data_IF_033851977761
#
_entry.id   IF_033851977761
#
_cell.length_a   1.000
_cell.length_b   1.000
_cell.length_c   1.000
_cell.angle_alpha   90.00
_cell.angle_beta   90.00
_cell.angle_gamma   90.00
#
_symmetry.space_group_name_H-M   'P 1'
#
loop_
_entity.id
_entity.type
_entity.pdbx_description
1 polymer ?
#
# COMPACT_ATOMS: atom_id res chain seq x y z
N UNK A 1 -18.88 5.58 5.56
CA UNK A 1 -17.24 5.39 4.08
C UNK A 1 -17.80 4.80 2.68
N UNK A 2 -17.90 5.73 1.73
CA UNK A 2 -17.92 4.66 0.22
C UNK A 2 -16.81 5.28 -0.73
N UNK A 3 -16.75 4.54 -1.31
CA UNK A 3 -15.68 4.10 -2.40
C UNK A 3 -16.38 4.81 -4.01
N UNK A 4 -15.64 6.25 -4.50
CA UNK A 4 -16.65 7.12 -5.23
C UNK A 4 -15.56 6.51 -7.03
N UNK A 5 -14.55 6.32 -6.73
CA UNK A 5 -13.42 6.13 -7.75
C UNK A 5 -12.45 5.19 -7.18
N UNK A 6 -11.66 3.93 -7.83
CA UNK A 6 -10.78 3.33 -7.33
C UNK A 6 -10.05 3.14 -8.93
N UNK A 7 -8.64 3.50 -9.03
CA UNK A 7 -7.95 3.73 -10.38
C UNK A 7 -6.25 3.43 -10.25
N UNK A 8 -5.88 2.66 -11.24
CA UNK A 8 -4.56 2.52 -11.24
C UNK A 8 -4.29 3.36 -12.07
N UNK A 9 -3.32 4.60 -11.73
CA UNK A 9 -2.86 6.11 -12.56
C UNK A 9 -1.17 5.93 -12.68
N UNK A 10 -0.88 6.32 -13.20
CA UNK A 10 0.98 6.61 -13.92
C UNK A 10 1.31 7.91 -13.21
N UNK A 11 2.60 8.19 -11.92
CA UNK A 11 2.37 9.28 -11.88
C UNK A 11 3.52 10.25 -12.53
N UNK A 12 3.28 11.10 -12.82
CA UNK A 12 3.30 12.42 -13.90
C UNK A 12 4.35 13.12 -12.64
N UNK A 13 3.84 13.12 -11.91
CA UNK A 13 4.89 13.97 -10.87
C UNK A 13 5.31 13.24 -9.30
N UNK A 14 5.85 13.58 -8.34
CA UNK A 14 6.03 13.00 -6.77
C UNK A 14 4.67 12.68 -6.26
N UNK A 15 4.52 11.97 -5.38
CA UNK A 15 3.36 11.35 -4.71
C UNK A 15 3.75 10.95 -3.23
N UNK A 16 3.04 11.53 -2.51
CA UNK A 16 3.32 10.51 -1.14
C UNK A 16 2.45 9.05 -0.51
N UNK A 17 2.92 8.16 -0.96
CA UNK A 17 2.30 6.67 -0.84
C UNK A 17 1.34 7.03 1.08
N UNK A 18 0.12 6.44 1.22
CA UNK A 18 -0.29 7.14 2.11
C UNK A 18 0.03 5.87 3.25
N UNK A 19 0.62 4.57 2.87
CA UNK A 19 0.66 3.38 3.58
C UNK A 19 1.90 3.53 4.17
N UNK A 20 2.64 3.59 2.84
CA UNK A 20 4.29 3.48 3.77
C UNK A 20 5.17 4.46 3.95
N UNK A 21 4.23 6.02 3.48
CA UNK A 21 5.06 7.11 3.65
C UNK A 21 6.11 7.35 2.46
N UNK A 22 6.33 6.66 1.47
CA UNK A 22 7.27 6.93 0.51
C UNK A 22 7.26 8.06 -0.49
N UNK A 23 8.41 8.70 -1.07
CA UNK A 23 7.50 9.26 -2.42
C UNK A 23 7.63 8.30 -3.17
N UNK A 24 6.53 8.08 -4.50
CA UNK A 24 5.78 7.43 -5.35
C UNK A 24 6.70 8.77 -6.63
N UNK A 25 7.79 7.63 -7.55
CA UNK A 25 8.36 8.66 -8.36
C UNK A 25 7.92 9.22 -9.74
N UNK A 26 8.13 10.06 -10.43
CA UNK A 26 7.72 10.16 -11.53
C UNK A 26 7.48 8.88 -12.62
N UNK A 27 6.57 8.55 -13.46
CA UNK A 27 6.46 7.21 -13.90
C UNK A 27 6.19 5.91 -13.07
N UNK A 28 6.27 5.70 -12.16
CA UNK A 28 5.54 5.17 -11.17
C UNK A 28 4.33 4.57 -11.50
N UNK A 29 3.73 3.59 -11.28
CA UNK A 29 1.88 3.11 -10.87
C UNK A 29 1.83 2.95 -9.63
N UNK A 30 0.49 3.77 -9.47
CA UNK A 30 -0.17 3.89 -8.17
C UNK A 30 -1.51 3.45 -8.19
N UNK A 31 -2.35 3.17 -7.04
CA UNK A 31 -3.91 3.27 -6.71
C UNK A 31 -4.17 4.06 -6.23
N UNK A 32 -5.05 5.07 -7.28
CA UNK A 32 -5.75 6.29 -6.41
C UNK A 32 -7.01 5.87 -6.37
N UNK A 33 -7.80 6.14 -5.01
CA UNK A 33 -8.92 5.86 -4.48
C UNK A 33 -9.54 7.69 -3.94
N UNK A 34 -10.77 7.53 -4.54
CA UNK A 34 -11.65 8.90 -3.89
C UNK A 34 -12.61 8.37 -2.69
N UNK A 35 -12.76 8.36 -1.79
CA UNK A 35 -13.81 8.33 -1.17
C UNK A 35 -14.39 9.13 -0.36
N UNK A 36 -16.01 8.97 -0.38
CA UNK A 36 -16.75 10.29 0.03
C UNK A 36 -17.16 9.83 1.57
N UNK A 37 -16.47 10.58 2.48
CA UNK A 37 -17.55 10.15 3.96
C UNK A 37 -18.29 11.41 4.12
N UNK A 38 -19.28 10.89 4.56
CA UNK A 38 -20.52 12.26 4.53
C UNK A 38 -20.37 13.45 3.29
N UNK A 39 -20.04 14.68 3.70
CA UNK A 39 -19.94 15.50 2.94
C UNK A 39 -18.52 15.92 2.61
N UNK A 40 -17.68 15.20 2.85
CA UNK A 40 -15.83 15.13 2.73
C UNK A 40 -15.39 14.18 1.89
N UNK A 41 -14.82 14.53 0.63
CA UNK A 41 -13.94 13.56 -0.14
C UNK A 41 -12.10 13.94 -0.08
N UNK A 42 -12.47 12.33 0.23
CA UNK A 42 -11.13 12.15 0.79
C UNK A 42 -9.99 11.38 -0.39
N UNK A 43 -8.56 11.60 -0.61
CA UNK A 43 -8.04 10.96 -1.82
C UNK A 43 -7.14 9.86 -1.16
N UNK A 44 -6.95 8.89 -1.27
CA UNK A 44 -5.91 7.57 -1.11
C UNK A 44 -4.63 7.59 -2.41
N UNK A 45 -3.68 7.79 -1.92
CA UNK A 45 -2.45 7.42 -3.08
C UNK A 45 -1.94 6.19 -2.37
N UNK A 46 -1.70 5.06 -2.85
CA UNK A 46 -0.84 3.38 -2.06
C UNK A 46 0.22 3.52 -3.35
N UNK A 47 1.13 2.86 -3.31
CA UNK A 47 2.23 2.58 -4.00
C UNK A 47 1.91 0.94 -4.31
N UNK A 48 2.31 0.69 -5.56
CA UNK A 48 2.39 -0.87 -5.97
C UNK A 48 2.46 -1.83 -4.99
N UNK A 49 3.61 -1.71 -4.02
CA UNK A 49 4.30 -2.87 -3.39
C UNK A 49 3.30 -2.61 -2.03
N UNK A 50 2.60 -1.51 -1.48
CA UNK A 50 1.75 -1.71 -0.49
C UNK A 50 0.31 -2.35 -0.88
N UNK A 51 0.04 -1.86 -1.98
CA UNK A 51 -0.78 -2.31 -2.64
C UNK A 51 -1.31 -4.22 -2.55
N UNK A 52 0.34 -4.58 -3.29
CA UNK A 52 0.24 -5.67 -2.87
C UNK A 52 0.53 -6.49 -1.96
N UNK A 53 1.48 -5.69 -1.06
CA UNK A 53 1.70 -6.14 0.32
C UNK A 53 -0.16 -6.31 1.41
N UNK A 54 -0.98 -5.23 0.54
CA UNK A 54 -2.25 -5.62 1.65
C UNK A 54 -2.86 -6.03 1.06
N UNK A 55 -2.91 -6.96 -0.19
CA UNK A 55 -3.30 -8.45 -0.58
C UNK A 55 -2.85 -9.79 -0.09
N UNK A 56 -1.09 -9.31 -0.17
CA UNK A 56 -0.54 -11.06 -0.24
C UNK A 56 -0.91 -10.81 1.72
N UNK A 57 -1.07 -10.08 2.61
CA UNK A 57 -1.17 -10.47 4.10
C UNK A 57 -2.25 -10.21 4.61
N UNK A 58 -3.59 -10.03 3.92
CA UNK A 58 -4.64 -9.74 3.92
C UNK A 58 -5.27 -8.75 4.80
N UNK A 59 -4.52 -7.58 5.07
CA UNK A 59 -4.57 -6.76 5.90
C UNK A 59 -5.71 -5.85 5.88
N UNK A 60 -6.71 -6.17 4.50
CA UNK A 60 -8.27 -6.27 4.50
C UNK A 60 -9.11 -6.45 5.11
N UNK A 61 -8.54 -7.61 5.77
CA UNK A 61 -9.48 -8.60 6.89
C UNK A 61 -9.29 -8.22 8.28
N UNK A 62 -8.37 -7.01 8.14
CA UNK A 62 -8.66 -6.57 9.63
C UNK A 62 -8.93 -4.91 9.60
N UNK A 63 -9.53 -4.56 8.30
CA UNK A 63 -10.35 -2.91 7.77
C UNK A 63 -11.15 -3.33 8.87
N UNK A 64 -11.80 -2.68 9.78
CA UNK A 64 -13.37 -2.21 10.24
C UNK A 64 -13.64 -1.68 9.76
N UNK A 65 -14.94 -0.90 10.15
CA UNK A 65 -16.30 -0.74 9.28
C UNK A 65 -15.82 1.15 9.28
N UNK A 66 -14.88 1.61 10.11
CA UNK A 66 -14.37 2.81 9.90
C UNK A 66 -13.05 3.13 8.53
N UNK A 67 -12.71 1.93 7.84
CA UNK A 67 -12.01 1.94 7.09
C UNK A 67 -10.53 1.36 7.06
N UNK A 68 -9.49 1.72 6.60
CA UNK A 68 -8.00 1.19 6.94
C UNK A 68 -7.16 2.25 7.43
N UNK A 69 -6.43 2.55 7.96
CA UNK A 69 -5.53 3.01 9.11
C UNK A 69 -4.27 2.32 8.83
N UNK A 70 -3.02 3.57 8.39
CA UNK A 70 -2.19 2.67 7.99
C UNK A 70 -1.13 2.40 9.22
N UNK A 71 -1.12 3.07 10.69
CA UNK A 71 -0.84 2.52 12.01
C UNK A 71 -1.00 1.64 12.02
N UNK A 72 -1.55 0.82 12.11
CA UNK A 72 -2.31 -0.87 12.31
C UNK A 72 -1.16 -1.60 11.85
N UNK A 73 -0.71 -1.69 10.56
CA UNK A 73 0.07 -2.26 10.01
C UNK A 73 1.59 -2.73 10.91
N UNK A 74 1.59 -1.81 12.13
CA UNK A 74 2.66 -1.58 13.01
C UNK A 74 2.13 -2.74 14.14
N UNK A 75 1.08 -3.26 14.04
CA UNK A 75 0.43 -4.48 14.79
C UNK A 75 0.66 -5.78 14.28
N UNK A 76 1.07 -5.72 12.98
CA UNK A 76 1.21 -7.07 12.15
C UNK A 76 2.20 -7.73 12.61
N UNK A 77 1.76 -9.33 13.14
CA UNK A 77 2.79 -10.25 13.83
C UNK A 77 2.63 -11.35 12.47
N UNK A 78 4.34 -11.18 11.52
CA UNK A 78 3.90 -12.25 10.55
C UNK A 78 4.68 -13.71 11.04
N UNK A 79 3.48 -14.74 10.64
CA UNK A 79 4.07 -15.72 11.03
C UNK A 79 4.49 -16.48 10.00
N UNK A 80 5.28 -16.15 8.62
CA UNK A 80 6.03 -17.14 7.82
C UNK A 80 7.47 -16.01 7.64
N UNK A 81 8.44 -16.84 7.05
CA UNK A 81 9.59 -16.06 6.79
C UNK A 81 9.33 -15.37 5.50
N UNK A 82 8.07 -15.44 4.79
CA UNK A 82 7.48 -14.76 3.65
C UNK A 82 6.95 -13.25 4.18
N UNK A 83 6.12 -13.58 4.81
CA UNK A 83 5.18 -12.22 5.16
C UNK A 83 6.44 -11.38 5.85
N UNK A 84 7.20 -12.30 7.10
CA UNK A 84 8.13 -11.22 7.54
C UNK A 84 9.25 -10.63 6.52
N UNK A 85 9.27 -11.11 5.43
CA UNK A 85 9.88 -10.30 4.50
C UNK A 85 9.37 -9.11 3.50
N UNK A 86 8.08 -9.28 3.61
CA UNK A 86 7.21 -8.44 2.78
C UNK A 86 6.71 -7.33 4.08
N UNK A 87 6.68 -7.73 5.52
CA UNK A 87 6.61 -6.38 6.27
C UNK A 87 7.93 -5.76 6.80
N UNK A 88 9.36 -6.22 6.59
CA UNK A 88 10.38 -5.50 6.68
C UNK A 88 10.98 -4.70 5.30
N UNK A 89 10.26 -5.07 3.78
CA UNK A 89 10.18 -4.24 2.89
C UNK A 89 9.13 -2.98 3.42
N UNK A 90 8.05 -3.21 3.78
CA UNK A 90 7.13 -2.17 4.18
C UNK A 90 7.69 -1.27 5.02
N UNK A 91 8.65 -1.84 6.22
CA UNK A 91 9.40 -0.63 7.10
C UNK A 91 10.17 -0.08 6.82
N UNK A 92 10.72 -0.34 5.71
CA UNK A 92 12.15 0.30 5.04
C UNK A 92 11.74 1.01 3.57
N UNK A 93 10.68 1.28 3.71
CA UNK A 93 10.10 1.79 2.42
C UNK A 93 9.76 1.67 1.15
N UNK A 94 10.37 0.33 0.74
CA UNK A 94 10.68 -0.85 -0.13
C UNK A 94 11.79 -0.58 -1.07
N UNK A 95 12.81 0.32 -0.37
CA UNK A 95 13.97 0.71 -0.73
C UNK A 95 15.56 -0.33 -0.03
N UNK A 96 16.16 -0.88 -0.74
CA UNK A 96 17.17 -1.60 -0.17
C UNK A 96 18.15 -0.29 0.15
N UNK A 97 19.52 -1.05 0.99
CA UNK A 97 20.17 -0.30 1.23
C UNK A 97 20.80 0.86 0.80
N UNK A 98 21.33 0.34 -0.68
CA UNK A 98 21.80 1.19 -1.56
C UNK A 98 20.62 2.54 -2.43
N UNK A 99 19.72 2.70 -1.88
CA UNK A 99 18.52 3.42 -2.40
C UNK A 99 17.50 2.86 -2.89
N UNK A 100 17.69 1.61 -4.44
CA UNK A 100 16.67 1.56 -5.31
C UNK A 100 15.73 0.33 -4.66
N UNK A 101 14.89 0.88 -5.59
CA UNK A 101 13.17 0.19 -5.38
C UNK A 101 13.33 -0.93 -5.26
N UNK A 102 12.81 -1.73 -4.21
CA UNK A 102 12.65 -3.40 -4.16
C UNK A 102 11.55 -3.56 -5.74
N UNK A 103 11.25 -4.58 -5.96
CA UNK A 103 10.29 -5.23 -6.86
C UNK A 103 9.06 -5.57 -6.20
N UNK A 104 8.19 -4.98 -6.88
CA UNK A 104 6.39 -5.24 -6.31
C UNK A 104 6.54 -7.10 -5.79
N UNK A 105 6.23 -6.92 -4.55
CA UNK A 105 5.78 -8.32 -4.12
C UNK A 105 4.66 -9.14 -4.67
N UNK A 106 5.22 -10.37 -5.28
CA UNK A 106 3.85 -10.64 -6.05
C UNK A 106 3.42 -11.81 -5.22
N UNK A 107 1.89 -11.95 -5.37
CA UNK A 107 0.85 -12.94 -4.71
C UNK A 107 1.55 -14.24 -5.67
N UNK A 108 2.83 -14.86 -5.27
CA UNK A 108 2.87 -16.22 -5.95
C UNK A 108 1.53 -17.13 -6.41
N UNK A 109 1.17 -17.16 -7.29
CA UNK A 109 -0.20 -17.98 -7.45
C UNK A 109 0.50 -19.42 -7.17
N UNK A 110 -0.29 -20.24 -6.70
CA UNK A 110 -0.76 -21.64 -6.44
C UNK A 110 -0.96 -21.66 -7.99
N UNK A 111 -0.66 -22.20 -8.82
CA UNK A 111 -1.28 -22.82 -9.96
C UNK A 111 -2.16 -24.12 -9.33
#
# INVERSE_FOLDING_TARGET
MQIIADEKRKARKPHRCMTCGRTIDPGETYRHTRTVDGRDIWTWKECAHCGAMMTILRLWDWAEDDGFNPDWINGFEPTTIAEARIFIGWRRKWRRKDGTLREVPEVVGRA
#
